data_IF_095584517573
#
_entry.id   IF_095584517573
#
_cell.length_a   1.000
_cell.length_b   1.000
_cell.length_c   1.000
_cell.angle_alpha   90.00
_cell.angle_beta   90.00
_cell.angle_gamma   90.00
#
_symmetry.space_group_name_H-M   'P 1'
#
loop_
_entity.id
_entity.type
_entity.pdbx_description
1 polymer ?
#
# COMPACT_ATOMS: atom_id res chain seq x y z
N UNK A 1 -8.43 -30.75 9.18
CA UNK A 1 -8.91 -30.39 10.21
C UNK A 1 -7.79 -28.92 9.69
N UNK A 2 -8.33 -27.73 9.17
CA UNK A 2 -7.61 -26.49 8.45
C UNK A 2 -8.27 -25.88 10.12
N UNK A 3 -7.59 -25.42 10.64
CA UNK A 3 -7.14 -24.36 11.58
C UNK A 3 -7.80 -23.13 11.24
N UNK A 4 -9.19 -22.89 11.63
CA UNK A 4 -9.43 -21.32 11.16
C UNK A 4 -8.24 -19.81 11.45
N UNK A 5 -8.11 -19.85 10.07
CA UNK A 5 -7.23 -17.97 10.39
C UNK A 5 -7.80 -17.32 10.93
N UNK A 6 -7.74 -17.11 12.16
CA UNK A 6 -8.15 -15.72 12.95
C UNK A 6 -7.72 -14.45 11.99
N UNK A 7 -8.05 -13.20 12.39
CA UNK A 7 -7.93 -12.20 11.81
C UNK A 7 -6.36 -11.85 11.74
N UNK A 8 -6.07 -11.09 10.95
CA UNK A 8 -4.20 -11.04 10.35
C UNK A 8 -4.33 -9.92 11.18
N UNK A 9 -3.26 -10.22 12.10
CA UNK A 9 -3.02 -9.16 13.24
C UNK A 9 -2.40 -7.76 12.77
N UNK A 10 -2.45 -6.87 14.02
CA UNK A 10 -1.82 -5.43 13.44
C UNK A 10 -0.45 -5.62 13.77
N UNK A 11 0.05 -4.64 13.07
CA UNK A 11 1.55 -4.38 13.28
C UNK A 11 1.54 -4.23 15.32
N UNK A 12 0.89 -3.40 16.17
CA UNK A 12 0.88 -3.61 17.65
C UNK A 12 0.90 -4.59 18.26
N UNK A 13 0.09 -5.70 17.49
CA UNK A 13 -0.26 -7.20 18.15
C UNK A 13 1.34 -7.63 17.88
N UNK A 14 1.86 -7.38 16.42
CA UNK A 14 3.18 -8.55 16.33
C UNK A 14 4.08 -7.50 17.22
N UNK A 15 4.37 -6.62 17.30
CA UNK A 15 5.47 -5.86 18.82
C UNK A 15 4.76 -6.40 20.10
N UNK A 16 3.97 -6.51 20.42
CA UNK A 16 3.35 -6.51 21.35
C UNK A 16 3.99 -8.54 22.14
N UNK A 17 3.52 -9.30 21.10
CA UNK A 17 3.93 -10.72 20.98
C UNK A 17 5.08 -10.75 21.00
N UNK A 18 6.29 -9.86 20.50
CA UNK A 18 7.73 -9.81 19.82
C UNK A 18 8.18 -9.21 21.65
N UNK A 19 7.70 -8.08 22.57
CA UNK A 19 7.87 -7.35 23.47
C UNK A 19 7.46 -8.58 24.52
N UNK A 20 6.62 -9.53 24.59
CA UNK A 20 6.35 -10.11 25.62
C UNK A 20 7.64 -11.54 25.28
N UNK A 21 8.03 -12.04 24.11
CA UNK A 21 9.15 -13.25 23.93
C UNK A 21 10.36 -12.69 24.75
N UNK A 22 10.32 -10.90 24.35
CA UNK A 22 12.06 -10.18 24.31
C UNK A 22 12.34 -10.37 26.45
N UNK A 23 10.67 -10.10 26.79
CA UNK A 23 10.44 -9.80 28.33
C UNK A 23 11.01 -11.36 28.62
N UNK A 24 10.61 -12.63 28.26
CA UNK A 24 10.54 -13.92 28.65
C UNK A 24 9.79 -13.86 29.95
N UNK A 25 10.76 -14.81 30.69
CA UNK A 25 10.39 -14.85 32.19
C UNK A 25 10.67 -14.00 33.31
N UNK A 26 11.37 -12.67 32.67
CA UNK A 26 11.89 -11.36 33.52
C UNK A 26 10.49 -10.22 33.56
N UNK A 27 10.44 -10.45 35.20
CA UNK A 27 8.97 -9.52 35.81
C UNK A 27 9.21 -8.22 35.19
N UNK A 28 7.82 -8.04 34.83
CA UNK A 28 7.33 -6.68 34.04
C UNK A 28 7.69 -5.19 34.74
N UNK A 29 8.19 -5.01 36.04
CA UNK A 29 8.89 -4.35 36.46
C UNK A 29 10.19 -3.99 36.18
N UNK A 30 10.91 -4.91 35.29
CA UNK A 30 12.33 -4.71 34.73
C UNK A 30 12.55 -3.75 33.63
N UNK A 31 10.99 -4.17 32.70
CA UNK A 31 10.78 -3.73 31.92
C UNK A 31 10.64 -2.54 31.02
N UNK A 32 9.86 -1.84 32.30
CA UNK A 32 8.72 -1.15 32.98
C UNK A 32 10.31 -0.03 33.19
N UNK A 33 11.27 -0.21 34.50
CA UNK A 33 12.32 0.46 34.76
C UNK A 33 13.24 1.04 33.23
N UNK A 34 13.73 -0.19 32.60
CA UNK A 34 14.14 -0.18 31.28
C UNK A 34 13.51 1.20 30.12
N UNK A 35 12.57 0.53 30.28
CA UNK A 35 11.18 1.90 29.35
C UNK A 35 11.50 3.36 29.72
N UNK A 36 11.53 3.72 31.23
CA UNK A 36 11.77 4.81 31.83
C UNK A 36 13.53 5.26 31.58
N UNK A 37 14.07 4.55 32.05
CA UNK A 37 15.76 4.74 31.38
C UNK A 37 15.78 5.24 30.16
N UNK A 38 15.21 4.46 28.53
CA UNK A 38 15.23 5.26 27.89
C UNK A 38 14.08 6.25 27.36
N UNK A 39 13.59 7.18 28.25
CA UNK A 39 13.31 8.07 28.50
C UNK A 39 11.28 8.25 27.97
N UNK A 40 10.66 6.76 28.42
CA UNK A 40 9.24 6.51 28.34
C UNK A 40 8.82 6.63 29.42
N UNK A 41 7.93 7.15 29.86
CA UNK A 41 7.01 7.58 30.93
C UNK A 41 6.49 6.44 31.42
N UNK A 42 6.38 5.33 31.41
CA UNK A 42 6.34 3.92 31.08
C UNK A 42 5.97 3.38 32.38
N UNK A 43 4.74 2.81 33.20
CA UNK A 43 4.71 2.07 34.55
C UNK A 43 4.29 0.48 33.63
N UNK A 44 4.21 -0.82 34.60
CA UNK A 44 4.24 -2.02 34.32
C UNK A 44 2.81 -2.11 33.70
N UNK A 45 1.67 -1.10 33.99
CA UNK A 45 0.35 -1.11 33.31
C UNK A 45 0.82 -0.89 31.96
N UNK A 46 1.35 0.13 31.88
CA UNK A 46 1.56 0.49 30.21
C UNK A 46 2.61 -0.88 29.50
N UNK A 47 3.54 -1.10 30.34
CA UNK A 47 3.92 -2.30 29.51
C UNK A 47 3.25 -3.85 29.08
N UNK A 48 2.00 -3.77 30.21
CA UNK A 48 0.94 -5.01 29.69
C UNK A 48 -0.35 -4.59 28.43
N UNK A 49 -0.25 -3.60 28.87
CA UNK A 49 -1.14 -2.99 27.30
C UNK A 49 -0.02 -3.17 26.28
N UNK A 50 1.84 -2.82 26.28
CA UNK A 50 2.73 -3.08 25.08
C UNK A 50 2.19 -4.41 24.56
N UNK A 51 2.74 -5.48 25.47
CA UNK A 51 2.23 -6.76 25.25
C UNK A 51 0.95 -7.53 24.97
N UNK A 52 -0.11 -6.91 25.78
CA UNK A 52 -1.48 -7.04 24.46
C UNK A 52 -1.55 -6.18 23.31
N UNK A 53 -0.68 -5.51 22.59
CA UNK A 53 -1.19 -4.65 21.13
C UNK A 53 -2.06 -3.57 21.31
N UNK A 54 -1.97 -3.05 22.73
CA UNK A 54 -2.81 -2.30 22.32
C UNK A 54 -2.31 -1.11 22.73
N UNK A 55 -1.11 -0.87 22.19
CA UNK A 55 -0.29 0.22 22.39
C UNK A 55 0.21 0.62 20.76
N UNK A 56 -0.43 1.47 20.24
CA UNK A 56 -0.10 2.03 18.71
C UNK A 56 1.41 2.65 18.66
N UNK A 57 2.39 1.84 18.02
CA UNK A 57 3.72 2.33 18.31
C UNK A 57 3.65 3.84 17.71
N UNK A 58 4.57 4.54 18.09
CA UNK A 58 5.15 5.65 16.66
C UNK A 58 6.93 5.06 16.62
N UNK A 59 7.48 5.88 15.57
CA UNK A 59 8.79 6.01 15.65
C UNK A 59 10.07 6.08 16.85
N UNK A 60 9.68 6.93 17.36
CA UNK A 60 9.80 7.15 19.08
C UNK A 60 9.95 6.31 19.77
N UNK A 61 8.80 5.79 19.89
CA UNK A 61 8.42 4.66 20.90
C UNK A 61 8.57 3.51 20.46
N UNK A 62 9.31 3.19 18.90
CA UNK A 62 9.85 2.02 18.44
C UNK A 62 11.75 2.11 18.99
N UNK A 63 12.19 3.02 18.93
CA UNK A 63 13.49 3.55 18.75
C UNK A 63 13.60 3.52 21.20
N UNK A 64 12.72 3.83 21.39
CA UNK A 64 12.75 3.59 23.02
C UNK A 64 12.96 2.60 23.22
N UNK A 65 11.87 1.78 22.80
CA UNK A 65 11.89 -0.06 23.25
C UNK A 65 13.15 -0.40 22.57
N UNK A 66 13.66 0.12 21.62
CA UNK A 66 15.07 -1.30 21.18
C UNK A 66 15.86 -0.82 22.40
N UNK A 67 15.90 0.85 22.60
CA UNK A 67 16.72 0.88 23.86
C UNK A 67 16.60 -0.01 25.05
N UNK A 68 15.50 -0.06 25.49
CA UNK A 68 15.27 -0.57 27.09
C UNK A 68 14.97 -2.14 26.74
N UNK A 69 14.58 -2.78 25.68
CA UNK A 69 15.21 -4.42 25.74
C UNK A 69 16.71 -4.08 25.63
N UNK A 70 17.22 -3.76 24.75
CA UNK A 70 18.73 -3.62 24.28
C UNK A 70 19.34 -3.85 26.14
N UNK A 71 18.86 -2.65 26.77
CA UNK A 71 19.46 -2.57 28.40
C UNK A 71 18.99 -3.64 29.10
N UNK A 72 18.07 -4.37 28.56
CA UNK A 72 17.18 -5.49 29.62
C UNK A 72 18.04 -6.92 29.32
N UNK A 73 18.27 -7.22 27.93
CA UNK A 73 19.16 -7.94 27.37
C UNK A 73 20.68 -7.87 27.36
N UNK A 74 21.23 -6.85 27.54
CA UNK A 74 22.85 -6.60 27.26
C UNK A 74 22.67 -6.99 25.73
N UNK A 75 22.31 -6.15 24.90
CA UNK A 75 22.82 -6.67 23.45
C UNK A 75 22.40 -5.62 22.50
N UNK A 76 22.92 -5.21 21.29
CA UNK A 76 21.61 -4.20 20.88
C UNK A 76 20.92 -5.07 19.79
N UNK A 77 19.96 -3.73 20.15
CA UNK A 77 18.45 -3.93 19.05
C UNK A 77 18.39 -3.25 18.38
N UNK A 78 18.09 -3.74 16.94
CA UNK A 78 17.23 -3.21 15.80
C UNK A 78 15.37 -2.85 15.75
N UNK A 79 15.50 -1.89 14.61
CA UNK A 79 14.14 -1.79 14.66
C UNK A 79 13.31 -3.22 14.04
N UNK A 80 14.14 -3.79 13.39
CA UNK A 80 13.54 -5.42 12.55
C UNK A 80 13.36 -6.27 14.05
N UNK A 81 14.13 -6.45 14.63
CA UNK A 81 14.26 -6.99 16.06
C UNK A 81 12.59 -6.83 16.81
N UNK A 82 12.12 -5.68 16.57
CA UNK A 82 10.84 -5.55 17.70
C UNK A 82 9.19 -6.92 16.58
N UNK A 83 9.55 -6.90 15.18
CA UNK A 83 9.03 -8.03 14.77
C UNK A 83 8.89 -9.25 13.67
N UNK A 84 9.30 -9.92 15.15
CA UNK A 84 10.01 -11.31 15.31
C UNK A 84 8.79 -12.28 14.73
N UNK A 85 8.39 -13.50 14.19
CA UNK A 85 7.78 -14.27 13.55
C UNK A 85 7.26 -14.32 11.91
N UNK A 86 6.49 -15.04 11.46
CA UNK A 86 6.41 -14.94 10.24
C UNK A 86 4.88 -14.26 9.78
N UNK A 87 4.31 -14.85 8.74
CA UNK A 87 2.77 -14.27 8.11
C UNK A 87 2.35 -12.67 7.91
N UNK A 88 1.05 -12.57 7.89
CA UNK A 88 0.99 -11.58 7.19
C UNK A 88 0.65 -10.48 8.89
N UNK A 89 1.01 -8.69 7.81
CA UNK A 89 0.46 -7.93 9.12
C UNK A 89 -0.33 -7.23 8.74
N UNK A 90 -1.05 -6.28 8.98
CA UNK A 90 -2.13 -5.42 8.71
C UNK A 90 -1.10 -3.79 9.23
N UNK A 91 -0.83 -3.14 8.38
CA UNK A 91 -0.26 -1.93 8.32
C UNK A 91 -1.12 -0.68 8.57
N UNK A 92 -2.29 -0.57 7.98
CA UNK A 92 -2.86 0.23 7.73
C UNK A 92 -4.20 0.34 8.01
N UNK A 93 -5.42 1.26 8.59
CA UNK A 93 -6.77 0.87 9.85
C UNK A 93 -7.78 0.29 8.32
N UNK A 94 -7.47 0.60 7.16
CA UNK A 94 -8.54 0.30 6.26
C UNK A 94 -7.44 -0.91 5.15
N UNK A 95 -7.05 -1.68 5.76
CA UNK A 95 -6.77 -3.11 5.70
C UNK A 95 -5.65 -3.13 5.05
N UNK A 96 -4.56 -2.60 4.49
CA UNK A 96 -3.78 -3.00 3.42
C UNK A 96 -2.92 -3.77 4.60
N UNK A 97 -2.03 -5.34 3.82
CA UNK A 97 -1.61 -6.28 4.66
C UNK A 97 -0.25 -6.55 3.57
N UNK A 98 0.53 -6.75 4.64
CA UNK A 98 2.18 -7.59 3.67
C UNK A 98 2.84 -8.14 4.66
N UNK A 99 3.87 -9.35 3.94
CA UNK A 99 4.69 -10.24 4.90
C UNK A 99 5.11 -9.37 5.96
N UNK A 100 5.68 -10.11 7.39
CA UNK A 100 6.02 -9.58 8.24
C UNK A 100 7.88 -9.95 7.71
N UNK A 101 8.25 -10.88 7.09
CA UNK A 101 9.17 -10.56 6.12
C UNK A 101 9.92 -9.51 5.36
N UNK A 102 8.51 -9.01 5.01
CA UNK A 102 8.60 -7.62 3.87
C UNK A 102 8.89 -6.24 4.56
N UNK A 103 8.00 -6.10 5.77
CA UNK A 103 8.10 -5.41 7.05
C UNK A 103 9.45 -5.22 7.55
N UNK A 104 10.11 -6.28 7.87
CA UNK A 104 12.05 -6.36 8.52
C UNK A 104 12.64 -6.43 7.35
N UNK A 105 12.59 -6.76 6.08
CA UNK A 105 13.63 -5.98 5.01
C UNK A 105 13.69 -4.40 5.14
N UNK A 106 12.18 -4.12 4.71
CA UNK A 106 12.12 -2.06 5.19
C UNK A 106 12.88 -1.44 6.26
N UNK A 107 12.53 -1.98 7.54
CA UNK A 107 13.17 -1.94 8.62
C UNK A 107 15.03 -1.95 8.83
N UNK A 108 14.95 -2.77 7.92
CA UNK A 108 16.89 -2.98 7.81
C UNK A 108 17.32 -2.42 6.74
N UNK A 109 16.35 -1.64 6.12
CA UNK A 109 16.83 -0.21 5.15
C UNK A 109 17.23 -0.86 3.84
N UNK A 110 16.26 -2.13 3.45
CA UNK A 110 15.90 -2.72 2.20
C UNK A 110 14.80 -1.92 1.38
N UNK A 111 15.32 -1.25 -0.25
CA UNK A 111 14.31 -0.76 -0.72
C UNK A 111 12.88 -1.58 -0.62
N UNK A 112 11.64 -0.48 -0.44
CA UNK A 112 10.30 -0.74 -0.53
C UNK A 112 10.30 -1.08 -1.92
N UNK A 113 10.06 -2.07 -2.32
CA UNK A 113 9.32 -2.67 -4.20
C UNK A 113 7.75 -1.68 -3.87
N UNK A 114 8.01 -0.92 -4.75
CA UNK A 114 6.75 0.07 -5.29
C UNK A 114 6.27 -0.21 -6.78
N UNK A 115 6.76 -1.37 -7.24
CA UNK A 115 6.50 -1.81 -8.81
C UNK A 115 4.93 -1.81 -9.30
N UNK A 116 4.58 -1.31 -10.34
CA UNK A 116 3.02 -1.95 -11.13
C UNK A 116 2.75 -2.88 -10.41
N UNK A 117 3.44 -3.86 -10.05
CA UNK A 117 3.07 -5.27 -9.52
C UNK A 117 2.02 -5.68 -8.17
N UNK A 118 2.79 -4.78 -7.30
CA UNK A 118 1.81 -4.42 -6.03
C UNK A 118 0.60 -3.94 -5.57
N UNK A 119 0.28 -2.98 -6.67
CA UNK A 119 -0.66 -1.99 -7.03
C UNK A 119 -1.57 -2.92 -7.98
N UNK A 120 -1.41 -3.85 -8.86
CA UNK A 120 -2.57 -4.56 -8.96
C UNK A 120 -2.51 -5.77 -8.33
N UNK A 121 -1.29 -6.37 -7.78
CA UNK A 121 -2.03 -7.34 -6.05
C UNK A 121 -2.84 -6.36 -5.71
N UNK A 122 -3.10 -5.41 -5.17
CA UNK A 122 -3.57 -4.78 -4.09
C UNK A 122 -5.35 -4.45 -4.95
N UNK A 123 -5.14 -3.66 -5.95
CA UNK A 123 -6.39 -4.10 -6.53
C UNK A 123 -7.15 -5.25 -7.32
N UNK A 124 -6.24 -6.09 -7.47
CA UNK A 124 -7.02 -7.78 -7.34
C UNK A 124 -7.79 -7.79 -6.05
N UNK A 125 -6.57 -7.61 -5.22
CA UNK A 125 -7.67 -8.47 -3.63
C UNK A 125 -8.57 -7.28 -3.35
N UNK A 126 -8.73 -6.12 -3.50
CA UNK A 126 -9.76 -5.30 -3.31
C UNK A 126 -11.10 -5.52 -4.11
N UNK A 127 -10.86 -5.89 -5.37
CA UNK A 127 -11.83 -6.13 -6.40
C UNK A 127 -12.57 -8.06 -5.86
N UNK A 128 -11.26 -8.72 -5.46
CA UNK A 128 -12.03 -9.98 -4.72
C UNK A 128 -12.91 -9.88 -3.34
N UNK A 129 -12.35 -9.08 -2.72
CA UNK A 129 -12.86 -8.65 -1.29
C UNK A 129 -13.98 -8.15 -1.30
N UNK A 130 -14.76 -7.18 -2.53
CA UNK A 130 -15.98 -6.54 -2.77
C UNK A 130 -17.04 -8.20 -3.29
N UNK A 131 -16.00 -8.88 -4.28
CA UNK A 131 -17.13 -9.67 -4.81
C UNK A 131 -17.60 -10.87 -3.57
N UNK A 132 -16.44 -11.50 -2.87
CA UNK A 132 -16.47 -12.25 -1.58
C UNK A 132 -17.42 -11.88 -0.54
N UNK A 133 -17.54 -10.42 -0.53
CA UNK A 133 -18.76 -10.14 0.27
C UNK A 133 -20.22 -9.59 -0.09
N UNK A 134 -20.00 -9.45 -1.28
CA UNK A 134 -21.23 -9.49 -2.49
C UNK A 134 -22.29 -10.63 -2.60
N UNK A 135 -21.20 -12.32 -2.35
CA UNK A 135 -21.47 -13.08 -2.31
C UNK A 135 -21.55 -14.16 -1.17
N UNK A 136 -21.04 -13.81 -0.09
CA UNK A 136 -21.28 -14.27 0.54
C UNK A 136 -20.26 -15.42 1.24
N UNK A 137 -18.91 -15.30 0.75
CA UNK A 137 -17.95 -16.82 0.57
C UNK A 137 -16.88 -15.97 1.08
N UNK A 138 -15.73 -16.75 1.59
CA UNK A 138 -14.26 -16.62 1.97
C UNK A 138 -13.68 -15.76 0.64
N UNK A 139 -12.95 -14.36 1.32
CA UNK A 139 -11.88 -14.10 -0.31
C UNK A 139 -11.28 -15.11 -0.81
N UNK A 140 -10.66 -16.87 0.20
CA UNK A 140 -9.58 -17.35 -0.42
C UNK A 140 -10.84 -18.24 -1.22
N UNK A 141 -12.27 -18.31 -1.07
CA UNK A 141 -12.97 -19.31 -1.44
C UNK A 141 -13.26 -18.64 -2.73
N UNK A 142 -13.26 -17.80 -3.19
CA UNK A 142 -13.83 -16.21 -4.34
C UNK A 142 -12.42 -16.84 -4.96
N UNK A 143 -11.25 -16.39 -4.92
CA UNK A 143 -10.35 -16.69 -5.10
C UNK A 143 -10.22 -18.35 -6.12
N UNK A 144 -10.52 -19.46 -5.25
CA UNK A 144 -10.61 -21.03 -5.42
C UNK A 144 -11.85 -21.32 -6.69
N UNK A 145 -12.87 -20.73 -5.83
CA UNK A 145 -13.98 -20.92 -6.96
C UNK A 145 -13.90 -20.43 -8.67
N UNK A 146 -13.62 -18.91 -8.36
CA UNK A 146 -13.50 -18.47 -9.18
C UNK A 146 -12.93 -20.00 -10.51
N UNK A 147 -12.46 -20.91 -10.12
CA UNK A 147 -11.44 -22.18 -11.05
C UNK A 147 -10.56 -21.31 -11.89
N UNK A 148 -9.56 -20.07 -11.70
CA UNK A 148 -8.95 -19.42 -12.89
C UNK A 148 -7.66 -19.73 -12.28
N UNK A 149 -6.89 -20.57 -13.65
CA UNK A 149 -5.75 -20.53 -14.03
C UNK A 149 -5.49 -19.05 -14.20
N UNK A 150 -4.70 -18.08 -13.13
CA UNK A 150 -4.59 -17.09 -13.78
C UNK A 150 -4.72 -16.53 -15.34
N UNK A 151 -4.09 -17.10 -16.47
CA UNK A 151 -5.16 -16.80 -17.86
C UNK A 151 -6.43 -15.89 -17.48
N UNK A 152 -7.51 -17.26 -17.22
CA UNK A 152 -8.82 -17.02 -17.49
C UNK A 152 -9.34 -15.65 -16.91
N UNK A 153 -9.14 -15.16 -15.73
CA UNK A 153 -9.69 -13.85 -14.89
C UNK A 153 -8.74 -13.42 -15.94
N UNK A 154 -8.24 -12.65 -15.95
CA UNK A 154 -7.48 -11.75 -16.97
C UNK A 154 -8.13 -11.89 -18.15
N UNK A 155 -8.11 -12.63 -19.04
CA UNK A 155 -9.23 -12.79 -20.03
C UNK A 155 -11.02 -12.45 -20.15
N UNK A 156 -11.26 -12.59 -18.54
CA UNK A 156 -12.95 -12.74 -18.56
C UNK A 156 -13.29 -10.93 -18.29
N UNK A 157 -12.52 -10.85 -17.47
CA UNK A 157 -12.22 -9.04 -16.61
C UNK A 157 -11.51 -8.18 -17.37
N UNK A 158 -11.12 -8.60 -18.44
CA UNK A 158 -10.34 -7.30 -19.70
C UNK A 158 -9.01 -7.13 -18.96
N UNK A 159 -7.97 -7.32 -18.35
CA UNK A 159 -7.15 -7.63 -17.45
C UNK A 159 -6.07 -7.59 -18.62
N UNK A 160 -6.36 -8.12 -19.71
CA UNK A 160 -5.22 -8.41 -20.81
C UNK A 160 -4.67 -7.27 -21.07
N UNK A 161 -5.62 -5.82 -20.96
CA UNK A 161 -4.76 -4.62 -21.27
C UNK A 161 -4.21 -3.30 -20.57
N UNK A 162 -2.62 -4.04 -20.22
CA UNK A 162 -1.79 -3.01 -19.90
C UNK A 162 -2.18 -3.12 -18.00
N UNK A 163 -1.02 -3.35 -16.76
CA UNK A 163 -0.81 -2.57 -15.78
C UNK A 163 -1.25 -1.29 -15.82
N UNK A 164 -0.92 -0.09 -17.20
CA UNK A 164 -0.80 0.47 -17.35
C UNK A 164 -1.79 1.90 -17.41
N UNK A 165 -2.77 1.55 -17.88
CA UNK A 165 -4.21 2.13 -18.14
C UNK A 165 -4.78 2.29 -16.85
N UNK A 166 -4.91 0.77 -15.96
CA UNK A 166 -4.93 1.05 -14.47
C UNK A 166 -4.48 1.93 -13.44
N UNK A 167 -2.86 1.97 -13.86
CA UNK A 167 -1.94 2.87 -12.68
C UNK A 167 -2.40 4.09 -13.22
N UNK A 168 -2.88 4.56 -15.06
CA UNK A 168 -3.02 5.64 -15.21
C UNK A 168 -4.69 6.18 -14.59
N UNK A 169 -5.12 5.88 -14.66
CA UNK A 169 -6.54 6.25 -13.79
C UNK A 169 -6.41 6.42 -12.10
N UNK A 170 -5.62 5.83 -11.51
CA UNK A 170 -5.18 5.82 -10.20
C UNK A 170 -4.81 7.31 -9.86
N UNK A 171 -3.67 7.73 -10.65
CA UNK A 171 -2.77 8.82 -11.08
C UNK A 171 -3.44 9.85 -11.45
N UNK A 172 -4.68 9.31 -12.01
CA UNK A 172 -5.45 11.02 -12.43
C UNK A 172 -5.47 11.94 -11.53
N UNK A 173 -5.36 13.52 -11.61
CA UNK A 173 -5.53 14.15 -10.67
C UNK A 173 -6.84 15.28 -10.99
N UNK A 174 -7.43 16.44 -10.21
CA UNK A 174 -7.98 17.15 -10.71
C UNK A 174 -8.07 17.70 -11.63
N UNK A 175 -6.98 18.09 -11.74
CA UNK A 175 -6.14 19.02 -13.24
C UNK A 175 -6.52 18.07 -14.59
N UNK A 176 -6.25 16.63 -14.19
CA UNK A 176 -6.57 15.56 -15.50
C UNK A 176 -7.99 15.82 -16.00
N UNK A 177 -9.14 15.52 -15.03
CA UNK A 177 -10.58 15.45 -15.17
C UNK A 177 -11.01 16.80 -15.99
N UNK A 178 -10.91 17.79 -15.85
CA UNK A 178 -10.68 19.22 -16.07
C UNK A 178 -10.61 19.57 -17.90
N UNK A 179 -8.85 18.60 -17.89
CA UNK A 179 -8.23 18.67 -19.16
C UNK A 179 -9.45 18.13 -20.39
N UNK A 180 -9.36 17.04 -19.49
CA UNK A 180 -10.35 15.61 -20.65
C UNK A 180 -11.67 16.44 -20.58
N UNK A 181 -12.37 16.95 -19.39
CA UNK A 181 -13.49 17.68 -20.14
C UNK A 181 -13.95 19.16 -21.27
N UNK A 182 -12.67 19.60 -21.12
CA UNK A 182 -11.79 20.36 -21.70
C UNK A 182 -11.53 20.10 -23.45
N UNK A 183 -11.46 18.83 -23.68
CA UNK A 183 -11.48 18.36 -24.70
C UNK A 183 -12.96 17.70 -25.62
N UNK A 184 -14.07 18.22 -24.57
CA UNK A 184 -15.40 18.06 -24.96
C UNK A 184 -15.87 16.68 -24.20
N UNK A 185 -14.91 15.34 -23.39
CA UNK A 185 -15.46 14.21 -23.09
C UNK A 185 -16.55 14.54 -22.60
N UNK A 186 -17.60 13.65 -22.26
CA UNK A 186 -18.53 13.43 -21.54
C UNK A 186 -17.89 12.23 -20.07
N UNK A 187 -17.34 12.74 -19.01
CA UNK A 187 -17.15 11.77 -18.20
C UNK A 187 -17.70 10.42 -17.69
N UNK A 188 -19.13 11.12 -17.78
CA UNK A 188 -20.56 10.37 -16.94
C UNK A 188 -20.57 8.84 -18.06
N UNK A 189 -20.89 9.74 -18.75
CA UNK A 189 -21.17 8.41 -20.14
C UNK A 189 -20.34 7.65 -19.93
N UNK A 190 -20.79 6.21 -20.27
CA UNK A 190 -20.27 4.88 -19.70
C UNK A 190 -19.25 4.78 -20.89
N UNK A 191 -17.78 3.91 -20.19
CA UNK A 191 -16.63 3.45 -20.70
C UNK A 191 -15.50 5.13 -21.80
N UNK A 192 -16.69 5.96 -21.74
CA UNK A 192 -15.54 7.59 -22.12
C UNK A 192 -14.48 7.76 -21.22
N UNK A 193 -14.39 7.56 -19.70
CA UNK A 193 -13.13 7.86 -19.03
C UNK A 193 -12.43 6.48 -19.09
N UNK A 194 -12.65 5.27 -19.63
CA UNK A 194 -11.59 4.14 -19.80
C UNK A 194 -10.64 4.33 -20.83
N UNK A 195 -11.84 5.25 -22.19
CA UNK A 195 -11.22 5.12 -23.08
C UNK A 195 -9.92 6.31 -23.10
N UNK A 196 -10.18 7.65 -22.84
CA UNK A 196 -9.26 8.34 -22.63
C UNK A 196 -7.82 7.77 -22.02
N UNK A 197 -8.14 7.11 -20.48
CA UNK A 197 -7.35 6.75 -19.67
C UNK A 197 -6.39 5.81 -20.62
N UNK A 198 -6.79 4.74 -21.62
CA UNK A 198 -6.05 3.86 -22.44
C UNK A 198 -5.50 4.99 -23.51
N UNK A 199 -5.74 5.81 -23.81
CA UNK A 199 -5.20 6.86 -24.65
C UNK A 199 -4.05 6.98 -24.07
N UNK A 200 -4.21 7.91 -22.15
CA UNK A 200 -2.96 8.09 -22.18
C UNK A 200 -2.15 6.93 -21.88
N UNK A 201 -2.51 6.23 -21.44
CA UNK A 201 -1.80 4.95 -21.11
C UNK A 201 -0.91 4.29 -22.55
N UNK A 202 -1.40 4.50 -23.38
CA UNK A 202 -0.78 3.66 -24.98
C UNK A 202 -0.19 4.49 -25.38
N UNK A 203 -0.31 6.39 -25.20
CA UNK A 203 0.84 7.19 -25.85
C UNK A 203 1.97 7.64 -24.78
N UNK A 204 1.62 7.70 -23.42
CA UNK A 204 2.57 7.97 -22.35
C UNK A 204 3.06 7.22 -21.07
N UNK A 205 1.85 5.96 -20.81
CA UNK A 205 2.07 5.10 -19.98
C UNK A 205 2.01 5.97 -18.62
N UNK A 206 1.34 7.09 -18.34
CA UNK A 206 1.62 8.14 -17.38
C UNK A 206 0.18 8.93 -17.70
N UNK A 207 0.03 9.82 -16.27
CA UNK A 207 -1.32 10.61 -16.79
C UNK A 207 -0.81 11.95 -17.54
N UNK A 208 -2.05 12.52 -17.85
CA UNK A 208 -1.26 14.32 -18.55
C UNK A 208 -0.65 15.09 -17.77
N UNK A 209 -1.13 15.22 -16.54
CA UNK A 209 -0.41 16.33 -15.62
C UNK A 209 1.07 15.53 -15.18
N UNK A 210 1.12 14.18 -15.16
CA UNK A 210 2.56 13.73 -14.70
C UNK A 210 3.37 13.65 -15.98
N UNK A 211 2.70 13.56 -17.38
CA UNK A 211 3.41 13.56 -18.10
C UNK A 211 4.06 15.41 -18.73
N UNK A 212 3.21 16.05 -18.46
CA UNK A 212 3.46 17.39 -18.36
C UNK A 212 4.66 18.03 -17.54
N UNK A 213 4.44 17.49 -16.47
CA UNK A 213 5.21 17.86 -15.21
C UNK A 213 6.55 16.92 -15.42
N UNK A 214 6.51 16.01 -16.00
CA UNK A 214 8.08 15.73 -16.81
C UNK A 214 8.69 15.98 -17.70
N UNK A 215 7.68 16.15 -19.13
CA UNK A 215 8.60 16.86 -20.03
C UNK A 215 9.08 18.45 -19.85
N UNK A 216 8.17 19.10 -18.61
CA UNK A 216 8.52 20.47 -18.05
C UNK A 216 10.17 20.64 -17.41
N UNK A 217 9.66 19.61 -16.52
CA UNK A 217 11.16 19.44 -16.10
C UNK A 217 10.68 20.36 -14.04
N UNK A 218 11.34 20.01 -13.24
CA UNK A 218 11.07 20.22 -11.59
C UNK A 218 10.88 22.50 -11.70
N UNK A 219 11.81 23.26 -12.28
CA UNK A 219 11.99 24.03 -12.48
C UNK A 219 10.97 24.97 -13.51
N UNK A 220 10.32 24.10 -14.37
CA UNK A 220 9.82 24.58 -15.46
C UNK A 220 8.72 25.74 -15.02
N UNK A 221 8.75 27.33 -15.66
CA UNK A 221 8.09 28.28 -15.11
C UNK A 221 6.46 28.08 -15.92
N UNK A 222 5.47 28.81 -15.39
CA UNK A 222 4.10 28.52 -15.78
C UNK A 222 3.51 28.43 -17.48
N UNK A 223 4.51 29.04 -18.02
CA UNK A 223 4.91 29.92 -19.38
C UNK A 223 5.05 28.27 -20.35
N UNK A 224 5.96 27.80 -19.52
CA UNK A 224 6.42 26.38 -20.22
C UNK A 224 5.76 25.24 -20.20
N UNK A 225 5.29 25.15 -18.93
CA UNK A 225 4.02 23.93 -18.86
C UNK A 225 2.73 24.00 -19.20
N UNK A 226 2.35 25.52 -19.60
CA UNK A 226 1.01 26.28 -20.31
C UNK A 226 1.61 25.80 -22.07
N UNK A 227 2.66 25.88 -22.09
CA UNK A 227 2.86 25.60 -23.67
C UNK A 227 2.99 23.80 -24.11
N UNK A 228 3.98 22.93 -22.84
CA UNK A 228 3.92 21.36 -22.76
C UNK A 228 2.41 21.19 -23.45
N UNK A 229 1.09 21.63 -22.06
CA UNK A 229 -0.07 21.31 -21.80
C UNK A 229 -0.85 21.26 -22.80
N UNK A 230 -0.92 22.40 -24.26
CA UNK A 230 -1.13 22.96 -24.97
C UNK A 230 -0.64 21.64 -26.45
N UNK A 231 0.55 21.01 -26.14
CA UNK A 231 0.83 20.03 -26.82
C UNK A 231 0.75 18.63 -26.40
N UNK A 232 0.51 18.17 -25.75
CA UNK A 232 -0.12 16.99 -24.91
C UNK A 232 -1.74 17.31 -25.30
N UNK A 233 -2.84 17.83 -25.38
CA UNK A 233 -4.09 17.93 -25.29
C UNK A 233 -4.12 18.23 -26.86
N UNK A 234 -3.49 18.12 -27.84
CA UNK A 234 -3.23 18.17 -29.05
C UNK A 234 -2.93 16.40 -29.59
N UNK A 235 -2.10 15.88 -28.74
CA UNK A 235 -1.34 14.63 -28.89
C UNK A 235 -2.75 13.47 -28.13
N UNK A 236 -2.98 13.72 -26.94
CA UNK A 236 -4.19 13.01 -26.72
C UNK A 236 -5.69 13.18 -27.61
N UNK A 237 -5.98 14.40 -27.97
CA UNK A 237 -7.32 14.37 -28.65
C UNK A 237 -7.23 13.16 -30.53
N UNK A 238 -5.84 13.63 -30.76
CA UNK A 238 -5.07 12.88 -31.59
C UNK A 238 -5.47 11.39 -31.60
N UNK A 239 -5.17 10.97 -30.11
CA UNK A 239 -5.26 9.71 -30.00
C UNK A 239 -6.59 9.02 -29.72
N UNK A 240 -7.39 10.35 -29.14
CA UNK A 240 -9.08 9.58 -28.85
C UNK A 240 -9.56 9.63 -30.36
N UNK A 241 -9.31 10.50 -31.36
CA UNK A 241 -10.43 10.67 -32.53
C UNK A 241 -10.17 9.48 -33.42
N UNK A 242 -8.29 8.33 -33.13
CA UNK A 242 -7.82 7.21 -33.24
C UNK A 242 -8.63 5.76 -33.14
N UNK A 243 -9.25 6.01 -32.06
CA UNK A 243 -9.47 4.91 -31.66
C UNK A 243 -11.19 5.19 -32.01
N UNK A 244 -12.06 6.14 -32.46
CA UNK A 244 -13.13 6.14 -32.74
C UNK A 244 -12.80 5.50 -34.47
N UNK A 245 -12.06 4.85 -35.04
CA UNK A 245 -12.35 4.63 -36.59
C UNK A 245 -12.23 2.97 -36.71
#
# INVERSE_FOLDING_TARGET
MTAAEGPVPTVAEVLGRTAKALRGDRKVELVAHAAKSAGLNWGTGRIADLEAGRVSPTLPTLYALCVAFGILLDRPLTLADLFAGDGRVRITADGATMELSELRDMLAGQPVDYGPHQILSRLVFAGATAAAEQFDVAAGEAFSAAGVEMPDLVRRTGLHQHPVPQIVRQNLLEADYRMLRSLGLKLDEDGVLDEAVRAMADRWGRSFTAERDRRAGPDANAQKRGRISRELKAELQEAINRGDD
#
